data_IF_653452352316
#
_entry.id   IF_653452352316
#
_cell.length_a   1.000
_cell.length_b   1.000
_cell.length_c   1.000
_cell.angle_alpha   90.00
_cell.angle_beta   90.00
_cell.angle_gamma   90.00
#
_symmetry.space_group_name_H-M   'P 1'
#
loop_
_entity.id
_entity.type
_entity.pdbx_description
1 polymer ?
#
# COMPACT_ATOMS: atom_id res chain seq x y z
N UNK A 1 -9.80 -7.01 0.40
CA UNK A 1 -8.70 -6.58 -0.42
C UNK A 1 -10.26 -6.66 -1.97
N UNK A 2 -9.79 -6.05 -2.52
CA UNK A 2 -10.70 -5.55 -4.10
C UNK A 2 -10.74 -6.40 -4.72
N UNK A 3 -11.58 -6.69 -5.56
CA UNK A 3 -12.10 -7.95 -5.98
C UNK A 3 -11.79 -7.52 -7.29
N UNK A 4 -10.46 -6.99 -7.86
CA UNK A 4 -10.53 -6.99 -9.18
C UNK A 4 -9.93 -8.21 -9.80
N UNK A 5 -10.53 -8.32 -11.20
CA UNK A 5 -9.84 -9.02 -12.51
C UNK A 5 -8.80 -8.38 -12.72
N UNK A 6 -8.09 -9.46 -13.57
CA UNK A 6 -6.86 -8.82 -14.16
C UNK A 6 -6.92 -8.04 -15.29
N UNK A 7 -8.32 -8.00 -16.02
CA UNK A 7 -8.07 -6.94 -16.90
C UNK A 7 -9.14 -5.54 -16.28
N UNK A 8 -9.56 -5.74 -15.05
CA UNK A 8 -10.21 -4.54 -14.73
C UNK A 8 -8.17 -3.87 -14.01
N UNK A 9 -7.42 -4.58 -13.64
CA UNK A 9 -6.14 -4.21 -12.73
C UNK A 9 -5.24 -3.60 -14.12
N UNK A 10 -5.43 -4.29 -15.43
CA UNK A 10 -4.31 -3.53 -16.14
C UNK A 10 -5.03 -2.09 -17.00
N UNK A 11 -6.63 -2.22 -16.94
CA UNK A 11 -7.18 -0.98 -17.62
C UNK A 11 -6.71 0.18 -16.61
N UNK A 12 -7.11 -0.15 -15.15
CA UNK A 12 -6.37 0.80 -14.06
C UNK A 12 -4.87 1.27 -14.08
N UNK A 13 -4.08 0.54 -14.64
CA UNK A 13 -3.24 0.43 -15.15
C UNK A 13 -2.39 1.44 -16.46
N UNK A 14 -3.09 1.40 -17.31
CA UNK A 14 -3.47 1.98 -18.37
C UNK A 14 -3.49 3.44 -18.39
N UNK A 15 -4.48 4.18 -17.30
CA UNK A 15 -4.81 5.28 -17.17
C UNK A 15 -3.47 6.01 -16.33
N UNK A 16 -2.62 5.52 -16.11
CA UNK A 16 -1.51 6.22 -15.42
C UNK A 16 0.28 5.76 -16.42
N UNK A 17 0.16 4.52 -16.60
CA UNK A 17 1.42 4.15 -17.55
C UNK A 17 1.18 3.54 -19.08
N UNK A 18 1.96 4.29 -19.90
CA UNK A 18 1.42 4.03 -21.16
C UNK A 18 2.68 2.95 -21.57
N UNK A 19 1.44 1.82 -22.83
CA UNK A 19 2.16 0.84 -22.81
C UNK A 19 2.95 -0.43 -21.94
N UNK A 20 4.25 -0.67 -22.14
CA UNK A 20 4.46 -1.99 -21.31
C UNK A 20 3.15 -3.26 -20.76
N UNK A 21 2.73 -3.50 -21.69
CA UNK A 21 1.42 -4.57 -21.22
C UNK A 21 1.72 -5.67 -20.59
N UNK A 22 3.25 -6.26 -21.00
CA UNK A 22 3.58 -7.90 -20.95
C UNK A 22 3.94 -7.07 -19.22
N UNK A 23 4.56 -6.45 -18.64
CA UNK A 23 4.47 -5.99 -17.16
C UNK A 23 3.08 -5.98 -16.82
N UNK A 24 2.82 -4.90 -16.93
CA UNK A 24 0.64 -4.79 -16.46
C UNK A 24 0.36 -6.32 -16.10
N UNK A 25 0.44 -7.19 -17.30
CA UNK A 25 -0.34 -8.31 -17.29
C UNK A 25 0.06 -8.86 -16.16
N UNK A 26 1.85 -9.15 -15.74
CA UNK A 26 2.51 -9.76 -14.74
C UNK A 26 2.13 -9.55 -13.53
N UNK A 27 2.05 -7.95 -13.43
CA UNK A 27 1.89 -7.72 -11.94
C UNK A 27 0.08 -7.92 -11.76
N UNK A 28 -0.82 -7.85 -12.79
CA UNK A 28 -1.99 -8.29 -12.34
C UNK A 28 -2.58 -9.45 -12.05
N UNK A 29 -1.80 -10.83 -12.15
CA UNK A 29 -1.60 -11.80 -12.20
C UNK A 29 -1.28 -12.36 -10.50
N UNK A 30 -0.03 -11.32 -10.10
CA UNK A 30 0.17 -11.81 -9.11
C UNK A 30 -0.55 -11.09 -7.91
N UNK A 31 -1.45 -9.81 -8.45
CA UNK A 31 -1.96 -9.71 -7.21
C UNK A 31 -3.19 -10.63 -7.04
N UNK A 32 -4.00 -10.76 -8.28
CA UNK A 32 -4.78 -11.93 -8.40
C UNK A 32 -4.94 -12.62 -7.81
N UNK A 33 -3.96 -13.59 -7.61
CA UNK A 33 -3.04 -14.66 -7.33
C UNK A 33 -3.15 -14.48 -5.70
N UNK A 34 -2.85 -13.14 -5.19
CA UNK A 34 -3.19 -13.18 -3.79
C UNK A 34 -4.81 -13.18 -3.66
N UNK A 35 -5.38 -12.49 -3.87
CA UNK A 35 -7.27 -12.95 -3.88
C UNK A 35 -8.02 -14.39 -3.62
N UNK A 36 -6.40 -15.07 -4.32
CA UNK A 36 -7.30 -16.46 -5.09
C UNK A 36 -6.63 -17.47 -3.99
N UNK A 37 -5.41 -16.74 -3.53
CA UNK A 37 -4.95 -17.55 -2.11
C UNK A 37 -5.98 -17.20 -0.78
N UNK A 38 -6.52 -16.58 -0.95
CA UNK A 38 -7.53 -16.37 0.17
C UNK A 38 -8.94 -17.26 0.40
N UNK A 39 -9.21 -17.30 -1.47
CA UNK A 39 -10.35 -18.51 -1.44
C UNK A 39 -10.14 -20.31 -1.15
N UNK A 40 -9.01 -20.24 -0.98
CA UNK A 40 -8.61 -21.74 -0.72
C UNK A 40 -8.26 -21.81 0.84
N UNK A 41 -8.77 -23.51 1.14
CA UNK A 41 -8.47 -23.77 2.58
C UNK A 41 -7.66 -23.31 2.80
N UNK A 42 -7.38 -23.60 4.43
CA UNK A 42 -6.84 -22.72 5.45
C UNK A 42 -5.09 -23.61 5.17
N UNK A 43 -5.33 -25.20 4.87
CA UNK A 43 -4.18 -25.78 4.89
C UNK A 43 -3.28 -25.62 3.64
N UNK A 44 -3.75 -25.23 2.75
CA UNK A 44 -3.20 -25.05 1.25
C UNK A 44 -2.51 -23.84 1.17
N UNK A 45 -3.35 -22.93 2.38
CA UNK A 45 -3.27 -21.50 1.96
C UNK A 45 -1.56 -21.29 2.40
N UNK A 46 -1.39 -21.86 2.95
CA UNK A 46 0.19 -21.91 3.70
C UNK A 46 1.81 -22.55 2.84
N UNK A 47 1.02 -23.53 1.59
CA UNK A 47 1.83 -24.01 0.63
C UNK A 47 2.00 -23.01 -0.28
N UNK A 48 0.77 -21.97 -0.61
CA UNK A 48 1.02 -20.88 -1.48
C UNK A 48 2.06 -20.04 -1.48
N UNK A 49 3.13 -19.98 -1.74
CA UNK A 49 3.66 -18.78 -1.96
C UNK A 49 3.92 -17.65 -3.14
N UNK A 50 3.70 -16.06 -2.65
CA UNK A 50 3.52 -15.02 -3.48
C UNK A 50 4.33 -15.64 -4.50
N UNK A 51 3.99 -15.03 -6.17
CA UNK A 51 4.57 -14.91 -6.86
C UNK A 51 5.38 -13.78 -7.07
N UNK A 52 6.84 -13.63 -6.89
CA UNK A 52 7.38 -12.38 -7.27
C UNK A 52 7.81 -12.18 -8.26
N UNK A 53 8.16 -10.90 -8.57
CA UNK A 53 8.13 -10.02 -10.16
C UNK A 53 9.52 -9.58 -9.79
N UNK A 54 10.27 -10.22 -11.29
CA UNK A 54 11.49 -9.10 -11.87
C UNK A 54 11.23 -8.21 -13.20
N UNK A 55 11.33 -7.27 -13.03
CA UNK A 55 11.05 -5.92 -13.77
C UNK A 55 12.85 -6.10 -14.55
N UNK A 56 12.66 -6.60 -15.82
CA UNK A 56 13.93 -6.23 -16.52
C UNK A 56 13.43 -5.19 -17.93
N UNK A 57 14.31 -3.96 -18.09
CA UNK A 57 14.66 -2.95 -19.14
C UNK A 57 14.96 -1.84 -18.58
N UNK A 58 15.70 -0.55 -19.55
CA UNK A 58 15.94 0.58 -19.00
C UNK A 58 15.58 1.30 -17.98
N UNK A 59 16.00 2.23 -17.73
CA UNK A 59 15.78 3.65 -16.53
C UNK A 59 14.76 4.31 -17.48
N UNK A 60 13.48 4.75 -16.74
CA UNK A 60 12.69 5.34 -17.34
C UNK A 60 11.38 5.25 -18.00
N UNK A 61 11.93 3.68 -18.41
CA UNK A 61 10.09 3.16 -18.77
C UNK A 61 9.32 2.62 -17.91
N UNK A 62 9.28 3.11 -16.67
CA UNK A 62 8.13 3.04 -15.79
C UNK A 62 7.23 1.84 -15.05
N UNK A 63 8.91 0.91 -14.95
CA UNK A 63 9.07 -0.19 -14.07
C UNK A 63 8.45 0.29 -12.63
N UNK A 64 9.29 1.44 -11.51
CA UNK A 64 9.11 1.71 -10.55
C UNK A 64 7.27 2.13 -10.61
N UNK A 65 6.47 2.93 -11.93
CA UNK A 65 5.72 3.79 -11.55
C UNK A 65 4.41 2.79 -11.57
N UNK A 66 4.53 1.54 -12.32
CA UNK A 66 4.00 0.50 -12.33
C UNK A 66 3.67 -0.41 -10.78
N UNK A 67 4.79 -0.85 -10.32
CA UNK A 67 4.90 -0.92 -8.86
C UNK A 67 4.08 0.29 -7.33
N UNK A 68 4.58 1.04 -8.09
CA UNK A 68 3.62 2.14 -7.21
C UNK A 68 2.21 1.81 -7.39
N UNK A 69 1.68 2.36 -8.80
CA UNK A 69 0.13 2.53 -9.33
C UNK A 69 -0.20 1.41 -8.36
N UNK A 70 0.51 -0.03 -8.95
CA UNK A 70 -0.31 -0.89 -8.43
C UNK A 70 -0.55 -1.25 -6.75
N UNK A 71 0.11 -0.55 -6.17
CA UNK A 71 -0.11 -0.79 -4.46
C UNK A 71 -0.40 -0.01 -4.23
N UNK A 72 -0.63 1.42 -4.86
CA UNK A 72 -1.83 2.39 -4.65
C UNK A 72 -3.48 1.82 -5.00
N UNK A 73 -3.51 0.81 -5.94
CA UNK A 73 -5.01 0.19 -6.50
C UNK A 73 -4.84 -0.54 -5.29
N UNK A 74 -4.58 -1.19 -4.52
CA UNK A 74 -4.46 -2.49 -3.67
C UNK A 74 -4.53 -1.73 -2.20
N UNK A 75 -4.54 -0.84 -2.12
CA UNK A 75 -4.39 -0.56 -0.81
C UNK A 75 -3.22 -0.83 -0.14
N UNK A 76 -2.05 -0.67 -0.33
CA UNK A 76 -1.08 -1.90 0.16
C UNK A 76 0.02 -0.90 0.76
N UNK A 77 0.61 -1.12 1.59
CA UNK A 77 2.13 -0.06 1.63
C UNK A 77 2.75 -0.81 0.96
N UNK A 78 3.94 0.37 0.56
CA UNK A 78 4.73 0.50 -0.60
C UNK A 78 6.22 0.89 -0.45
N UNK A 79 6.80 0.38 -0.32
CA UNK A 79 8.16 1.18 -0.31
C UNK A 79 9.12 0.65 -1.41
N UNK A 80 9.82 2.14 -1.91
CA UNK A 80 10.92 1.83 -3.08
C UNK A 80 12.56 1.80 -1.80
N UNK A 81 13.67 0.72 -2.34
CA UNK A 81 14.57 0.77 -1.43
C UNK A 81 15.93 0.39 -2.47
N UNK A 82 17.06 0.81 -2.62
CA UNK A 82 18.26 0.82 -3.24
C UNK A 82 19.03 -0.67 -2.79
N UNK A 83 19.02 -1.58 -3.70
CA UNK A 83 20.14 -2.44 -3.03
C UNK A 83 21.51 -2.39 -2.89
N UNK A 84 21.95 -0.99 -3.69
CA UNK A 84 23.27 -1.30 -3.10
C UNK A 84 23.67 -0.63 -1.76
N UNK A 85 22.77 0.66 -1.52
CA UNK A 85 22.71 0.87 -0.18
C UNK A 85 22.79 -0.40 0.97
N UNK A 86 23.21 -1.84 0.94
CA UNK A 86 23.22 -2.87 1.73
C UNK A 86 24.74 -3.25 1.21
N UNK A 87 25.36 -2.66 0.31
CA UNK A 87 26.32 -3.69 -0.29
C UNK A 87 27.70 -2.44 -0.15
N UNK A 88 27.73 -1.03 0.21
CA UNK A 88 28.14 0.13 0.18
C UNK A 88 29.11 0.10 1.56
N UNK A 89 30.55 -0.22 1.24
CA UNK A 89 31.52 -0.49 2.56
C UNK A 89 31.36 0.81 3.62
N UNK A 90 30.95 0.25 5.19
CA UNK A 90 30.84 1.32 6.18
C UNK A 90 30.69 0.38 7.62
N UNK A 91 31.12 0.78 8.48
CA UNK A 91 31.22 0.03 10.01
C UNK A 91 30.30 -0.08 10.42
N UNK A 92 28.73 0.22 10.19
CA UNK A 92 26.94 -0.68 10.25
C UNK A 92 26.62 -0.12 9.08
N UNK A 93 26.26 -1.31 8.02
CA UNK A 93 26.05 -0.54 7.15
C UNK A 93 24.12 -0.86 7.74
N UNK A 94 23.22 -0.13 6.81
CA UNK A 94 21.72 0.08 6.69
C UNK A 94 21.71 -2.02 7.09
N UNK A 95 20.72 -2.12 8.01
CA UNK A 95 20.35 -3.29 7.92
C UNK A 95 19.34 -3.63 7.12
N UNK A 96 19.25 -4.85 6.31
CA UNK A 96 18.72 -5.76 5.19
C UNK A 96 17.00 -5.49 5.80
N UNK A 97 17.29 -5.78 7.55
CA UNK A 97 15.27 -5.74 7.92
C UNK A 97 14.96 -4.68 8.27
N UNK A 98 15.67 -3.18 7.87
CA UNK A 98 15.36 -1.57 7.63
C UNK A 98 14.26 -1.89 6.89
N UNK A 99 14.06 -2.45 6.10
CA UNK A 99 13.26 -2.46 4.61
C UNK A 99 11.92 -2.98 5.30
N UNK A 100 11.75 -4.04 6.10
CA UNK A 100 10.64 -4.83 6.71
C UNK A 100 10.11 -3.63 7.91
N UNK A 101 10.86 -3.09 8.86
CA UNK A 101 10.69 -2.45 9.44
C UNK A 101 9.91 -0.88 8.54
N UNK A 102 10.60 -0.34 7.54
CA UNK A 102 10.21 0.81 7.04
C UNK A 102 8.72 0.21 6.37
N UNK A 103 8.80 -0.50 6.00
CA UNK A 103 7.36 -1.43 5.16
C UNK A 103 5.85 -0.63 6.62
N UNK A 104 6.44 -2.11 7.96
CA UNK A 104 5.23 -1.91 8.59
C UNK A 104 4.73 0.02 9.07
N UNK A 105 5.66 0.90 8.80
CA UNK A 105 5.89 2.05 10.19
C UNK A 105 4.45 2.76 8.59
N UNK A 106 4.97 2.69 7.25
CA UNK A 106 4.18 2.56 6.13
C UNK A 106 2.73 2.07 6.44
N UNK A 107 2.90 1.18 7.29
CA UNK A 107 1.15 0.37 7.26
C UNK A 107 0.18 1.26 8.17
N UNK A 108 1.24 1.35 9.23
CA UNK A 108 0.74 1.80 10.62
C UNK A 108 0.04 3.12 10.22
N UNK A 109 0.79 4.16 9.39
CA UNK A 109 0.67 5.25 9.25
C UNK A 109 -1.06 5.16 8.38
N UNK A 110 -0.80 4.27 7.06
CA UNK A 110 -1.67 4.09 6.17
C UNK A 110 -3.37 3.97 6.85
N UNK A 111 -3.31 2.72 8.15
CA UNK A 111 -4.25 2.56 8.95
C UNK A 111 -4.51 3.26 9.70
N UNK A 112 -3.72 4.44 10.57
CA UNK A 112 -3.74 5.47 11.39
C UNK A 112 -4.55 6.41 10.71
N UNK A 113 -4.80 7.06 9.52
CA UNK A 113 -5.03 7.60 8.28
C UNK A 113 -6.59 7.52 8.08
N UNK A 114 -6.43 5.93 7.61
CA UNK A 114 -7.97 5.26 7.27
C UNK A 114 -9.06 5.96 8.77
N UNK A 115 -8.39 5.16 9.79
CA UNK A 115 -9.34 5.66 11.11
C UNK A 115 -9.71 6.32 11.36
N UNK A 116 -8.56 7.90 10.82
CA UNK A 116 -8.81 8.97 11.44
C UNK A 116 -9.86 10.06 10.41
N UNK A 117 -9.80 9.28 9.39
CA UNK A 117 -10.72 9.54 8.55
C UNK A 117 -12.36 8.92 9.07
N UNK A 118 -12.76 7.85 8.74
CA UNK A 118 -13.37 7.19 9.66
C UNK A 118 -14.27 8.03 10.90
N UNK A 119 -13.70 9.09 11.69
CA UNK A 119 -14.06 9.38 12.89
C UNK A 119 -14.11 10.63 12.92
N UNK A 120 -13.75 11.34 11.59
CA UNK A 120 -13.06 12.81 11.40
C UNK A 120 -14.75 13.79 12.20
N UNK A 121 -15.58 12.76 11.40
CA UNK A 121 -17.29 13.95 11.74
C UNK A 121 -17.54 14.02 13.17
N UNK A 122 -17.50 12.63 13.65
CA UNK A 122 -17.96 12.63 15.25
C UNK A 122 -16.77 13.03 15.94
N UNK A 123 -15.35 13.13 15.34
CA UNK A 123 -14.92 13.93 16.21
C UNK A 123 -14.96 15.49 16.20
N UNK A 124 -14.89 16.14 14.96
CA UNK A 124 -15.00 17.82 14.58
C UNK A 124 -16.50 17.83 15.69
N UNK A 125 -18.02 17.25 15.73
CA UNK A 125 -19.03 17.46 16.50
C UNK A 125 -18.62 17.44 17.97
N UNK A 126 -18.20 16.70 18.35
CA UNK A 126 -17.45 16.35 19.53
C UNK A 126 -16.30 17.44 20.10
N UNK A 127 -15.77 18.21 19.40
CA UNK A 127 -14.47 19.26 19.59
C UNK A 127 -15.32 20.38 19.64
N UNK A 128 -16.36 20.54 18.97
CA UNK A 128 -17.14 21.83 18.90
C UNK A 128 -18.39 22.02 20.17
N UNK A 129 -18.42 20.77 20.57
CA UNK A 129 -19.43 20.61 21.74
C UNK A 129 -18.64 21.07 22.90
N UNK A 130 -17.67 20.44 23.28
CA UNK A 130 -16.52 20.95 24.59
C UNK A 130 -15.72 22.45 24.09
N UNK A 131 -15.60 22.81 22.66
CA UNK A 131 -15.50 24.36 22.59
C UNK A 131 -16.21 24.97 23.22
N UNK A 132 -18.30 24.98 22.40
CA UNK A 132 -19.09 25.14 23.56
C UNK A 132 -19.45 25.76 24.86
N UNK A 133 -18.97 24.18 26.06
CA UNK A 133 -18.68 24.49 27.18
C UNK A 133 -17.60 25.25 27.47
N UNK A 134 -16.51 25.19 27.07
CA UNK A 134 -15.39 26.08 27.39
C UNK A 134 -15.62 27.88 27.53
N UNK A 135 -16.61 28.18 26.02
CA UNK A 135 -17.20 29.22 25.63
C UNK A 135 -17.98 30.40 26.18
N UNK A 136 -19.15 29.25 26.93
CA UNK A 136 -19.99 29.50 27.52
C UNK A 136 -20.36 28.77 28.57
N UNK A 137 -19.57 29.05 29.62
CA UNK A 137 -19.72 28.37 31.08
C UNK A 137 -21.11 29.54 31.86
N UNK A 138 -21.99 28.72 32.41
CA UNK A 138 -22.51 28.98 32.98
C UNK A 138 -24.22 29.62 32.71
N UNK A 139 -24.61 29.02 31.03
CA UNK A 139 -25.62 29.33 30.80
C UNK A 139 -26.70 28.23 31.47
N UNK A 140 -26.93 27.86 32.17
CA UNK A 140 -27.91 27.49 32.71
C UNK A 140 -28.65 28.49 32.77
N UNK A 141 -29.82 28.36 31.79
CA UNK A 141 -31.53 29.15 31.86
C UNK A 141 -32.23 27.59 32.42
#
# INVERSE_FOLDING_TARGET
>A
MTNFTPREIVSELDRHIIGQNKAKRAVAIALRNRWRRQQVPAELRDEIVPKNIIMIGATGVGKTEIARRLAKLAQAPFIKVEASKFTEVGYVGRDVESMVRDLVDLAVIMVRDEEARQVRIKAEDAAEERLLDLLLPGTEI
#
